data_IF_613002146580
#
_entry.id   IF_613002146580
#
_cell.length_a   1.000
_cell.length_b   1.000
_cell.length_c   1.000
_cell.angle_alpha   90.00
_cell.angle_beta   90.00
_cell.angle_gamma   90.00
#
_symmetry.space_group_name_H-M   'P 1'
#
loop_
_entity.id
_entity.type
_entity.pdbx_description
1 polymer ?
#
# COMPACT_ATOMS: atom_id res chain seq x y z
N UNK A 1 -36.45 16.88 -4.42
CA UNK A 1 -36.50 15.27 -4.13
C UNK A 1 -35.61 14.42 -4.18
N UNK A 2 -35.33 14.02 -5.46
CA UNK A 2 -34.40 12.72 -6.18
C UNK A 2 -33.00 13.41 -6.59
N UNK A 3 -32.82 14.62 -6.54
CA UNK A 3 -31.30 15.40 -6.62
C UNK A 3 -30.65 16.02 -4.83
N UNK A 4 -31.63 16.14 -4.34
CA UNK A 4 -31.90 16.44 -2.75
C UNK A 4 -30.95 15.07 -2.02
N UNK A 5 -31.29 13.85 -2.02
CA UNK A 5 -30.72 13.09 -1.37
C UNK A 5 -29.63 12.65 -1.83
N UNK A 6 -28.85 12.88 -3.16
CA UNK A 6 -27.71 12.56 -3.50
C UNK A 6 -26.45 13.85 -2.93
N UNK A 7 -27.24 14.98 -3.17
CA UNK A 7 -26.47 15.67 -2.22
C UNK A 7 -25.72 15.41 -0.95
N UNK A 8 -27.04 15.24 0.22
CA UNK A 8 -26.89 14.83 1.43
C UNK A 8 -25.84 13.32 1.60
N UNK A 9 -25.76 12.64 0.89
CA UNK A 9 -25.42 11.36 0.55
C UNK A 9 -23.75 11.49 0.74
N UNK A 10 -23.61 12.57 -0.30
CA UNK A 10 -22.14 13.71 -0.88
C UNK A 10 -21.60 14.49 0.52
N UNK A 11 -22.45 15.21 0.78
CA UNK A 11 -22.02 16.03 2.29
C UNK A 11 -21.88 15.42 3.32
N UNK A 12 -22.53 14.06 3.38
CA UNK A 12 -22.06 13.34 5.30
C UNK A 12 -20.69 12.30 4.85
N UNK A 13 -20.25 12.65 3.97
CA UNK A 13 -18.83 12.10 3.99
C UNK A 13 -17.32 12.91 3.81
N UNK A 14 -17.94 14.17 4.03
CA UNK A 14 -17.37 15.43 3.88
C UNK A 14 -17.34 16.30 5.65
N UNK A 15 -18.51 16.29 6.08
CA UNK A 15 -18.16 16.52 7.92
C UNK A 15 -17.80 15.70 8.88
N UNK A 16 -16.70 15.15 8.50
CA UNK A 16 -15.64 14.21 9.36
C UNK A 16 -14.29 15.19 9.39
N UNK A 17 -14.18 16.00 8.19
CA UNK A 17 -12.89 16.68 8.65
C UNK A 17 -12.83 18.10 8.88
N UNK A 18 -13.58 18.47 9.87
CA UNK A 18 -12.78 19.76 10.73
C UNK A 18 -12.96 19.56 12.38
N UNK A 19 -11.90 19.84 12.96
CA UNK A 19 -11.51 19.60 14.08
C UNK A 19 -11.00 18.73 15.11
N UNK A 20 -10.07 18.23 15.14
CA UNK A 20 -9.24 18.41 16.65
C UNK A 20 -8.04 18.40 16.33
N UNK A 21 -7.26 19.41 16.68
CA UNK A 21 -6.06 19.78 16.78
C UNK A 21 -5.49 18.68 17.72
N UNK A 22 -4.15 18.49 17.53
CA UNK A 22 -3.45 17.86 18.72
C UNK A 22 -3.66 16.45 18.96
N UNK A 23 -3.67 15.29 18.26
CA UNK A 23 -3.14 13.85 18.53
C UNK A 23 -2.79 13.21 17.36
N UNK A 24 -1.77 13.32 16.79
CA UNK A 24 -1.43 11.98 16.15
C UNK A 24 -1.78 10.89 16.47
N UNK A 25 -2.94 10.17 16.66
CA UNK A 25 -3.18 8.66 16.21
C UNK A 25 -2.36 7.90 15.15
N UNK A 26 -0.99 8.25 15.02
CA UNK A 26 -0.34 7.43 14.26
C UNK A 26 -0.30 6.25 14.56
N UNK A 27 -1.42 4.79 13.97
CA UNK A 27 -1.25 3.68 14.59
C UNK A 27 0.44 3.45 13.57
N UNK A 28 0.88 2.84 14.97
CA UNK A 28 2.09 2.46 14.00
C UNK A 28 2.44 1.59 13.38
N UNK A 29 1.84 1.39 12.23
CA UNK A 29 1.33 0.18 11.32
C UNK A 29 2.90 0.73 10.30
N UNK A 30 3.61 0.78 10.32
CA UNK A 30 5.18 0.87 10.03
C UNK A 30 6.01 0.34 10.78
N UNK A 31 5.96 0.17 12.12
CA UNK A 31 6.22 -0.56 13.10
C UNK A 31 7.76 -1.39 12.26
N UNK A 32 8.52 -1.42 12.44
CA UNK A 32 9.85 -2.19 12.88
C UNK A 32 9.71 -3.58 12.76
N UNK A 33 9.32 -4.52 12.02
CA UNK A 33 9.46 -6.05 12.28
C UNK A 33 10.18 -7.06 12.07
N UNK A 34 10.74 -7.85 12.60
CA UNK A 34 11.69 -8.82 12.46
C UNK A 34 11.45 -9.54 11.12
N UNK A 35 12.53 -10.39 10.60
CA UNK A 35 12.32 -11.14 9.66
C UNK A 35 11.65 -12.35 9.61
N UNK A 36 10.88 -12.75 8.73
CA UNK A 36 10.54 -14.31 8.68
C UNK A 36 11.46 -15.59 7.95
N UNK A 37 12.31 -14.25 7.37
CA UNK A 37 13.08 -16.03 6.28
C UNK A 37 14.52 -15.72 7.22
N UNK A 38 15.18 -17.06 6.69
CA UNK A 38 16.49 -17.63 6.93
C UNK A 38 17.37 -17.16 6.29
N UNK A 39 18.60 -16.81 7.21
CA UNK A 39 19.65 -15.84 6.44
C UNK A 39 20.71 -15.11 7.25
N UNK A 40 21.72 -14.98 6.86
CA UNK A 40 22.71 -13.69 7.10
C UNK A 40 21.85 -12.67 7.20
N UNK A 41 21.48 -11.37 8.19
CA UNK A 41 20.86 -10.09 8.25
C UNK A 41 21.01 -9.77 6.96
N UNK A 42 22.79 -8.97 7.19
CA UNK A 42 23.40 -8.42 6.37
C UNK A 42 23.90 -9.32 4.94
N UNK A 43 23.28 -10.09 4.11
CA UNK A 43 23.70 -10.91 3.16
C UNK A 43 25.12 -11.59 3.38
N UNK A 44 25.93 -12.36 2.36
CA UNK A 44 27.47 -12.49 2.67
C UNK A 44 28.50 -11.94 2.65
N UNK A 45 27.95 -10.63 1.82
CA UNK A 45 29.11 -9.35 2.32
C UNK A 45 28.47 -8.49 3.24
N UNK A 46 28.38 -8.65 4.60
CA UNK A 46 28.00 -7.49 5.51
C UNK A 46 28.28 -6.21 5.10
N UNK A 47 29.82 -6.07 5.03
CA UNK A 47 30.18 -4.98 5.31
C UNK A 47 30.18 -4.16 4.03
N UNK A 48 30.01 -4.56 2.34
CA UNK A 48 28.97 -3.72 1.64
C UNK A 48 27.60 -3.31 1.59
N UNK A 49 26.56 -4.40 2.46
CA UNK A 49 25.68 -4.39 2.83
C UNK A 49 25.18 -2.84 3.82
N UNK A 50 26.56 -2.95 5.05
CA UNK A 50 26.25 -1.46 5.68
C UNK A 50 26.25 -0.51 4.95
N UNK A 51 27.40 -0.19 4.06
CA UNK A 51 28.12 0.57 3.79
C UNK A 51 26.78 1.17 2.51
N UNK A 52 26.14 0.38 1.98
CA UNK A 52 25.30 0.50 1.25
C UNK A 52 23.97 0.98 1.42
N UNK A 53 23.57 0.40 2.56
CA UNK A 53 22.44 0.69 3.72
C UNK A 53 22.55 1.88 4.39
N UNK A 54 24.02 2.16 4.96
CA UNK A 54 23.85 3.69 5.53
C UNK A 54 23.80 4.92 4.05
N UNK A 55 24.58 4.33 3.20
CA UNK A 55 24.61 5.32 2.14
C UNK A 55 22.87 5.80 1.66
N UNK A 56 22.29 4.49 1.21
CA UNK A 56 21.02 5.14 1.06
C UNK A 56 20.47 5.61 1.88
N UNK A 57 20.06 5.87 3.23
CA UNK A 57 18.94 5.85 4.28
C UNK A 57 19.47 7.51 4.45
N UNK A 58 20.61 8.08 4.43
CA UNK A 58 21.19 9.22 4.44
C UNK A 58 20.72 10.17 3.42
N UNK A 59 21.17 9.54 1.95
CA UNK A 59 20.57 10.53 0.61
C UNK A 59 19.11 10.57 1.17
N UNK A 60 18.08 9.12 1.20
CA UNK A 60 16.83 9.31 1.44
C UNK A 60 16.06 10.32 2.13
N UNK A 61 17.10 10.21 3.33
CA UNK A 61 16.24 11.13 4.92
C UNK A 61 16.32 12.61 4.23
N UNK A 62 17.53 13.52 2.97
CA UNK A 62 17.89 14.52 2.48
C UNK A 62 16.99 14.39 1.69
N UNK A 63 15.71 13.40 1.21
CA UNK A 63 15.46 13.67 0.16
C UNK A 63 15.95 13.82 -1.68
N UNK A 64 16.96 12.94 -1.32
CA UNK A 64 17.88 13.23 -2.54
C UNK A 64 17.90 11.73 -3.13
N UNK A 65 16.82 11.36 -4.13
CA UNK A 65 16.43 10.14 -4.34
C UNK A 65 17.46 9.70 -5.39
N UNK A 66 17.47 10.58 -6.25
CA UNK A 66 18.57 10.66 -7.93
C UNK A 66 19.64 9.55 -6.83
N UNK A 67 20.58 10.47 -5.87
CA UNK A 67 21.85 9.58 -5.29
C UNK A 67 21.37 8.52 -4.34
N UNK A 68 20.20 8.59 -3.19
CA UNK A 68 19.61 7.30 -2.89
C UNK A 68 19.71 5.91 -3.59
N UNK A 69 19.13 6.08 -5.18
CA UNK A 69 18.38 4.38 -5.40
C UNK A 69 19.40 4.08 -6.31
N UNK A 70 20.56 4.35 -6.57
CA UNK A 70 21.60 3.18 -6.84
C UNK A 70 21.99 2.56 -5.76
N UNK A 71 21.94 3.12 -4.34
CA UNK A 71 22.35 2.20 -3.30
C UNK A 71 21.35 1.78 -2.72
N UNK A 72 19.87 1.90 -2.51
CA UNK A 72 18.89 1.15 -2.25
C UNK A 72 18.85 -0.27 -3.37
N UNK A 73 18.84 0.06 -4.70
CA UNK A 73 18.73 -1.14 -5.39
C UNK A 73 19.96 -1.94 -5.26
N UNK A 74 20.79 -1.54 -4.78
CA UNK A 74 21.80 -2.43 -4.27
C UNK A 74 21.16 -3.45 -3.49
N UNK A 75 21.19 -2.65 -2.02
CA UNK A 75 20.76 -3.63 -0.87
C UNK A 75 19.60 -4.32 -1.11
N UNK A 76 18.59 -3.96 -1.76
CA UNK A 76 17.24 -4.66 -2.26
C UNK A 76 17.55 -6.07 -2.89
N UNK A 77 18.51 -5.94 -3.72
CA UNK A 77 19.30 -7.06 -4.11
C UNK A 77 20.61 -8.20 -3.55
N UNK A 78 21.06 -7.48 -2.41
CA UNK A 78 22.18 -8.16 -2.50
C UNK A 78 21.86 -8.67 -0.67
N UNK A 79 21.23 -7.92 0.04
CA UNK A 79 20.86 -8.13 1.50
C UNK A 79 19.11 -7.36 2.18
N UNK A 80 18.44 -8.55 1.04
CA UNK A 80 16.86 -7.95 1.48
C UNK A 80 16.62 -8.02 2.88
N UNK A 81 17.16 -8.87 3.50
CA UNK A 81 16.69 -9.36 5.33
C UNK A 81 17.23 -8.00 5.89
N UNK A 82 17.78 -7.13 5.93
CA UNK A 82 18.42 -5.81 6.69
C UNK A 82 17.77 -5.28 7.09
N UNK A 83 17.15 -4.78 6.37
CA UNK A 83 15.53 -4.10 7.27
C UNK A 83 14.25 -3.74 6.46
N UNK A 84 12.80 -4.15 6.86
CA UNK A 84 11.62 -3.25 6.24
C UNK A 84 11.34 -2.60 5.56
N UNK A 85 12.57 -1.38 6.16
CA UNK A 85 12.99 -0.10 5.85
C UNK A 85 13.35 -0.13 3.87
N UNK A 86 13.97 -0.88 4.15
CA UNK A 86 14.27 -1.34 2.11
C UNK A 86 12.96 -1.41 1.21
N UNK A 87 12.12 -1.69 1.66
CA UNK A 87 10.58 -1.98 0.92
C UNK A 87 9.63 -0.45 1.00
N UNK A 88 9.74 0.00 2.43
CA UNK A 88 8.86 0.91 2.49
C UNK A 88 9.47 2.05 2.22
N UNK A 89 10.70 2.92 2.34
CA UNK A 89 11.60 3.70 1.21
C UNK A 89 11.57 3.40 0.17
N UNK A 90 11.55 1.74 -0.73
CA UNK A 90 11.60 1.47 -1.86
C UNK A 90 10.10 2.01 -2.86
N UNK A 91 9.27 1.15 -2.15
CA UNK A 91 7.91 2.00 -2.50
C UNK A 91 7.73 3.46 -3.08
N UNK A 92 7.64 4.66 -1.54
CA UNK A 92 8.16 5.80 -2.18
C UNK A 92 9.44 6.24 -2.95
N UNK A 93 10.20 5.63 -3.31
CA UNK A 93 11.23 6.15 -4.02
C UNK A 93 10.88 5.45 -5.75
N UNK A 94 10.49 4.84 -5.63
CA UNK A 94 9.94 4.03 -6.90
C UNK A 94 8.61 5.07 -7.09
N UNK A 95 7.57 5.09 -6.71
CA UNK A 95 6.36 5.62 -6.46
C UNK A 95 6.27 7.32 -7.39
N UNK A 96 7.49 8.01 -6.58
CA UNK A 96 8.38 9.54 -6.68
C UNK A 96 8.87 9.21 -8.28
N UNK A 97 9.50 8.53 -8.99
CA UNK A 97 10.17 7.94 -10.26
C UNK A 97 9.00 7.82 -11.36
N UNK A 98 7.62 6.95 -10.80
CA UNK A 98 6.77 6.77 -11.91
C UNK A 98 6.13 7.95 -11.98
N UNK A 99 5.82 9.17 -11.46
CA UNK A 99 5.57 9.94 -11.27
C UNK A 99 6.06 11.05 -12.23
N UNK A 100 7.40 10.89 -12.14
CA UNK A 100 8.16 11.79 -12.24
C UNK A 100 8.94 11.65 -13.88
N UNK A 101 8.38 9.94 -14.31
CA UNK A 101 8.66 9.19 -15.98
C UNK A 101 7.66 9.67 -16.84
N UNK A 102 8.34 10.24 -17.55
CA UNK A 102 7.43 10.70 -18.99
C UNK A 102 7.18 9.58 -20.00
N UNK A 103 7.89 8.78 -19.80
CA UNK A 103 8.38 7.90 -21.22
C UNK A 103 7.69 6.60 -20.34
N UNK A 104 6.27 5.95 -21.68
CA UNK A 104 5.16 4.88 -21.36
C UNK A 104 5.80 3.88 -20.62
N UNK A 105 6.95 3.25 -21.22
CA UNK A 105 7.77 1.92 -21.32
C UNK A 105 8.29 1.73 -19.80
N UNK A 106 9.26 3.01 -20.04
CA UNK A 106 10.07 3.22 -18.79
C UNK A 106 9.14 3.17 -16.92
N UNK A 107 8.13 3.90 -17.38
CA UNK A 107 7.30 3.86 -16.45
C UNK A 107 6.55 2.41 -15.93
N UNK A 108 5.92 2.00 -16.97
CA UNK A 108 5.10 0.59 -16.95
C UNK A 108 6.04 -0.30 -16.06
N UNK A 109 7.50 -0.55 -16.76
CA UNK A 109 8.78 -1.13 -15.94
C UNK A 109 9.10 -1.10 -14.44
N UNK A 110 8.85 0.15 -13.95
CA UNK A 110 8.78 1.15 -12.74
C UNK A 110 7.78 0.69 -11.68
N UNK A 111 6.44 0.50 -12.35
CA UNK A 111 5.36 0.10 -11.80
C UNK A 111 5.42 -1.55 -11.38
N UNK A 112 6.00 -2.36 -12.63
CA UNK A 112 6.34 -3.43 -12.33
C UNK A 112 7.53 -3.87 -11.29
N UNK A 113 8.16 -3.01 -11.16
CA UNK A 113 9.36 -3.36 -10.28
C UNK A 113 8.77 -2.59 -8.85
N UNK A 114 7.48 -1.22 -8.49
CA UNK A 114 6.80 -1.67 -7.48
C UNK A 114 5.99 -2.80 -7.13
N UNK A 115 5.63 -2.91 -8.08
CA UNK A 115 4.57 -4.57 -7.42
C UNK A 115 5.82 -5.89 -7.01
N UNK A 116 6.92 -5.69 -7.45
CA UNK A 116 7.81 -6.65 -7.10
C UNK A 116 8.36 -6.36 -5.13
N UNK A 117 8.44 -4.86 -5.16
CA UNK A 117 8.59 -4.52 -3.91
C UNK A 117 7.94 -5.02 -2.83
N UNK A 118 6.35 -4.98 -3.29
CA UNK A 118 5.13 -5.25 -1.90
C UNK A 118 5.51 -6.59 -1.72
N UNK A 119 6.07 -7.52 -2.60
CA UNK A 119 5.97 -9.23 -2.71
C UNK A 119 6.99 -9.36 -1.76
N UNK A 120 8.66 -8.98 -2.11
CA UNK A 120 9.51 -8.99 -1.79
C UNK A 120 9.26 -8.24 -0.01
N UNK A 121 8.97 -7.52 0.31
CA UNK A 121 8.73 -6.87 1.54
C UNK A 121 7.49 -7.94 2.23
N UNK A 122 6.75 -8.91 1.64
CA UNK A 122 5.82 -9.98 2.18
C UNK A 122 6.79 -11.27 2.17
N UNK A 123 7.45 -11.41 1.57
CA UNK A 123 8.03 -12.64 1.52
C UNK A 123 9.31 -12.59 2.48
N UNK A 124 9.71 -11.19 2.93
CA UNK A 124 11.34 -11.51 3.72
C UNK A 124 10.82 -11.22 5.10
N UNK A 125 9.02 -9.93 5.41
CA UNK A 125 8.53 -8.94 6.75
C UNK A 125 7.17 -9.82 7.04
N UNK A 126 6.65 -10.53 6.19
CA UNK A 126 5.34 -10.80 6.23
C UNK A 126 4.32 -9.55 6.12
N UNK A 127 3.48 -9.25 6.81
CA UNK A 127 1.86 -9.11 6.90
C UNK A 127 1.63 -8.67 5.94
N UNK A 128 1.30 -9.72 5.39
CA UNK A 128 0.59 -10.23 4.19
C UNK A 128 -0.85 -9.05 3.44
N UNK A 129 -1.79 -9.11 4.78
CA UNK A 129 -3.16 -8.32 4.35
C UNK A 129 -2.64 -6.79 4.25
N UNK A 130 -1.93 -6.19 5.05
CA UNK A 130 -1.80 -5.05 5.39
C UNK A 130 -1.04 -4.58 4.45
N UNK A 131 0.34 -5.82 3.57
CA UNK A 131 0.80 -4.69 2.39
C UNK A 131 0.35 -5.18 0.90
N UNK A 132 -0.51 -6.30 0.96
CA UNK A 132 -1.68 -6.10 -0.05
C UNK A 132 -2.02 -4.83 -0.50
N UNK A 133 -2.68 -4.40 0.99
CA UNK A 133 -3.68 -3.66 0.76
C UNK A 133 -3.35 -2.16 -0.18
N UNK A 134 -1.96 -1.78 0.32
CA UNK A 134 -0.99 -0.79 -0.30
C UNK A 134 -1.21 -1.26 -1.60
N UNK A 135 -0.18 -2.80 -1.92
CA UNK A 135 -0.27 -2.78 -3.12
C UNK A 135 -1.62 -2.85 -4.23
N UNK A 136 -2.38 -3.11 -3.89
CA UNK A 136 -3.56 -2.83 -4.58
C UNK A 136 -4.17 -1.86 -5.04
N UNK A 137 -3.84 -0.64 -3.53
CA UNK A 137 -3.85 1.25 -4.02
C UNK A 137 -3.40 1.69 -5.16
N UNK A 138 -1.66 1.28 -4.86
CA UNK A 138 -0.80 1.93 -5.51
C UNK A 138 -1.40 1.39 -7.07
N UNK A 139 -1.34 -0.12 -7.64
CA UNK A 139 -1.75 -0.29 -9.10
C UNK A 139 -2.97 0.08 -9.32
N UNK A 140 -3.87 0.03 -8.60
CA UNK A 140 -5.18 1.13 -8.94
C UNK A 140 -4.80 2.43 -9.40
N UNK A 141 -3.91 3.30 -8.71
CA UNK A 141 -3.49 4.32 -8.80
C UNK A 141 -2.86 4.40 -10.24
N UNK A 142 -1.78 4.05 -10.16
CA UNK A 142 -0.57 3.59 -11.92
C UNK A 142 -1.28 2.67 -13.29
N UNK A 143 -2.11 1.73 -12.51
CA UNK A 143 -2.70 0.75 -13.90
C UNK A 143 -4.03 0.61 -13.62
N UNK A 144 -5.18 1.68 -13.33
CA UNK A 144 -6.81 1.32 -13.36
C UNK A 144 -7.52 0.45 -14.06
N UNK A 145 -6.62 0.15 -15.34
CA UNK A 145 -7.52 -0.91 -16.16
C UNK A 145 -6.90 -2.22 -16.13
N UNK A 146 -6.12 -2.47 -15.05
CA UNK A 146 -5.87 -4.06 -14.46
C UNK A 146 -7.19 -4.34 -13.11
N UNK A 147 -8.12 -4.02 -13.29
CA UNK A 147 -9.24 -3.77 -12.22
C UNK A 147 -9.45 -5.41 -11.81
N UNK A 148 -9.26 -6.29 -12.49
CA UNK A 148 -9.99 -7.93 -12.25
C UNK A 148 -8.20 -7.94 -11.07
N UNK A 149 -7.31 -7.77 -11.53
CA UNK A 149 -5.72 -8.10 -10.44
C UNK A 149 -6.02 -7.28 -9.02
N UNK A 150 -6.44 -5.58 -9.47
CA UNK A 150 -6.62 -4.58 -8.19
C UNK A 150 -7.75 -5.51 -7.12
N UNK A 151 -9.00 -6.03 -7.77
CA UNK A 151 -9.86 -6.80 -7.22
C UNK A 151 -9.50 -8.06 -5.79
N UNK A 152 -8.75 -8.55 -6.87
CA UNK A 152 -8.26 -9.93 -6.25
C UNK A 152 -7.23 -9.82 -5.28
N UNK A 153 -6.44 -8.58 -5.43
CA UNK A 153 -4.99 -7.99 -4.45
C UNK A 153 -6.22 -7.47 -2.93
N UNK A 154 -6.71 -6.52 -3.25
CA UNK A 154 -7.66 -5.87 -2.51
C UNK A 154 -8.32 -6.48 -1.37
N UNK A 155 -9.43 -7.66 -2.00
CA UNK A 155 -10.23 -8.66 -1.86
C UNK A 155 -9.30 -9.41 -0.60
N UNK A 156 -8.15 -9.83 -1.39
CA UNK A 156 -7.18 -10.84 0.01
C UNK A 156 -6.62 -10.06 1.28
N UNK A 157 -6.58 -9.04 0.67
CA UNK A 157 -5.59 -7.81 1.63
C UNK A 157 -6.90 -7.74 2.71
N UNK A 158 -8.03 -7.08 2.93
CA UNK A 158 -9.23 -7.64 3.51
C UNK A 158 -9.93 -8.17 4.15
N UNK A 159 -10.15 -9.64 3.25
CA UNK A 159 -9.91 -10.94 4.12
C UNK A 159 -8.83 -11.48 5.20
N UNK A 160 -7.57 -10.79 4.63
CA UNK A 160 -6.33 -11.41 5.44
C UNK A 160 -6.64 -10.31 7.20
N UNK A 161 -7.03 -9.39 6.69
CA UNK A 161 -6.56 -7.54 7.59
C UNK A 161 -7.94 -8.14 8.69
N UNK A 162 -9.20 -8.09 8.07
CA UNK A 162 -10.34 -8.55 9.06
C UNK A 162 -10.36 -6.80 9.26
N UNK A 163 -10.63 -6.80 10.79
CA UNK A 163 -11.01 -5.14 11.42
C UNK A 163 -9.57 -4.56 11.63
N UNK A 164 -8.99 -5.11 11.19
CA UNK A 164 -7.45 -4.55 10.62
C UNK A 164 -7.10 -3.70 9.76
N UNK A 165 -7.93 -3.75 8.46
CA UNK A 165 -7.88 -3.28 7.33
C UNK A 165 -7.85 -1.77 7.43
N UNK A 166 -6.37 -1.42 6.66
CA UNK A 166 -6.79 0.00 6.72
C UNK A 166 -7.53 0.43 5.79
N UNK A 167 -7.93 1.88 6.36
CA UNK A 167 -9.01 2.80 5.52
C UNK A 167 -8.90 2.94 3.63
N UNK A 168 -7.64 3.60 3.75
CA UNK A 168 -7.66 3.47 2.16
C UNK A 168 -7.67 2.48 1.39
N UNK A 169 -7.22 1.02 2.01
CA UNK A 169 -7.28 -0.38 1.29
C UNK A 169 -9.00 -0.67 1.17
N UNK A 170 -9.58 -0.52 2.02
CA UNK A 170 -11.27 -0.61 2.39
C UNK A 170 -11.98 0.18 1.11
N UNK A 171 -11.93 1.53 1.19
CA UNK A 171 -11.83 2.56 -0.01
C UNK A 171 -11.73 1.74 -1.80
N UNK A 172 -10.71 1.26 -1.90
CA UNK A 172 -10.32 0.93 -3.45
C UNK A 172 -10.54 -0.59 -3.63
N UNK A 173 -10.74 -1.35 -2.36
CA UNK A 173 -10.92 -2.86 -2.10
C UNK A 173 -12.66 -2.92 -2.64
N UNK A 174 -14.16 -1.64 -1.95
CA UNK A 174 -15.13 -1.21 -2.13
C UNK A 174 -15.33 -1.07 -4.30
N UNK A 175 -14.34 0.23 -4.72
CA UNK A 175 -13.92 0.73 -6.04
C UNK A 175 -13.68 -0.15 -6.51
N UNK A 176 -13.12 -1.32 -6.57
CA UNK A 176 -12.82 -3.02 -7.30
C UNK A 176 -13.63 -3.53 -7.89
N UNK A 177 -14.86 -3.43 -6.90
CA UNK A 177 -16.28 -4.42 -6.82
C UNK A 177 -16.60 -3.62 -7.90
N UNK A 178 -17.33 -2.01 -7.77
CA UNK A 178 -17.30 -1.65 -8.76
C UNK A 178 -17.57 -2.28 -10.06
N UNK A 179 -15.85 -1.85 -10.04
CA UNK A 179 -14.86 -2.12 -11.34
C UNK A 179 -15.46 -3.47 -11.96
N UNK A 180 -15.74 -4.69 -10.77
CA UNK A 180 -15.45 -5.82 -11.78
C UNK A 180 -17.25 -6.16 -12.29
N UNK A 181 -18.45 -5.70 -11.65
CA UNK A 181 -19.49 -5.64 -11.58
C UNK A 181 -19.62 -4.75 -12.88
N UNK A 182 -19.38 -3.71 -13.17
CA UNK A 182 -19.00 -2.92 -14.88
C UNK A 182 -18.27 -3.74 -15.92
N UNK A 183 -17.32 -4.24 -15.52
CA UNK A 183 -16.43 -5.46 -16.25
C UNK A 183 -17.89 -6.95 -16.66
N UNK A 184 -18.82 -6.95 -15.84
CA UNK A 184 -20.04 -8.34 -16.03
C UNK A 184 -19.09 -9.50 -15.05
N UNK A 185 -17.93 -9.52 -14.54
CA UNK A 185 -17.32 -10.14 -13.58
C UNK A 185 -17.71 -10.51 -12.44
N UNK A 186 -18.77 -9.69 -11.47
CA UNK A 186 -19.86 -9.86 -10.60
C UNK A 186 -20.64 -9.23 -11.33
N UNK A 187 -21.87 -10.27 -9.78
CA UNK A 187 -23.19 -9.46 -9.90
C UNK A 187 -23.57 -7.62 -8.90
N UNK A 188 -24.39 -7.26 -9.33
CA UNK A 188 -25.07 -6.36 -8.44
C UNK A 188 -24.69 -6.48 -7.46
N UNK A 189 -25.18 -8.16 -6.71
CA UNK A 189 -25.38 -8.06 -5.26
C UNK A 189 -24.02 -7.61 -4.90
N UNK A 190 -22.73 -8.14 -5.50
CA UNK A 190 -21.48 -8.16 -4.79
C UNK A 190 -21.18 -6.48 -4.15
N UNK A 191 -22.04 -5.36 -5.03
CA UNK A 191 -22.14 -4.10 -4.34
C UNK A 191 -22.55 -3.96 -2.82
N UNK A 192 -23.71 -4.28 -2.92
CA UNK A 192 -24.02 -4.67 -1.48
C UNK A 192 -23.32 -5.49 -0.21
N UNK A 193 -23.02 -6.26 -0.65
CA UNK A 193 -22.07 -7.85 0.59
C UNK A 193 -21.12 -7.05 0.83
N UNK A 194 -19.96 -6.29 -0.77
CA UNK A 194 -18.83 -5.26 0.20
C UNK A 194 -19.00 -3.92 0.51
N UNK A 195 -20.46 -3.37 0.80
CA UNK A 195 -20.38 -2.39 1.65
C UNK A 195 -21.02 -2.69 2.59
N UNK A 196 -21.63 -3.83 3.22
CA UNK A 196 -22.12 -4.92 4.40
C UNK A 196 -20.71 -5.11 5.22
N UNK A 197 -19.73 -5.57 4.29
CA UNK A 197 -18.47 -5.72 4.70
C UNK A 197 -17.80 -4.62 5.42
N UNK A 198 -17.70 -3.82 4.63
CA UNK A 198 -16.84 -3.00 4.83
C UNK A 198 -17.34 -2.12 5.72
N UNK A 199 -18.63 -1.78 5.97
CA UNK A 199 -19.69 -0.91 7.53
C UNK A 199 -19.38 -1.88 8.72
N UNK A 200 -19.25 -2.68 8.63
CA UNK A 200 -19.43 -3.61 9.78
C UNK A 200 -18.08 -3.59 10.26
N UNK A 201 -16.85 -3.70 9.53
CA UNK A 201 -15.52 -3.22 9.81
C UNK A 201 -15.19 -1.63 10.24
N UNK A 202 -15.44 -0.73 9.68
CA UNK A 202 -15.87 0.85 10.38
C UNK A 202 -16.15 1.06 11.77
N UNK A 203 -17.94 0.43 11.68
CA UNK A 203 -18.53 0.22 13.07
C UNK A 203 -17.48 -0.46 14.17
N UNK A 204 -17.04 -1.51 13.94
CA UNK A 204 -16.26 -2.17 15.19
C UNK A 204 -15.02 -1.65 15.18
N UNK A 205 -14.48 -0.65 14.62
CA UNK A 205 -13.23 0.25 14.43
C UNK A 205 -13.51 1.38 15.41
N UNK A 206 -15.06 2.26 15.03
CA UNK A 206 -15.38 3.23 15.47
C UNK A 206 -15.73 2.75 17.19
N UNK A 207 -16.16 1.86 17.73
CA UNK A 207 -16.47 1.23 18.84
C UNK A 207 -15.43 0.59 19.65
N UNK A 208 -14.60 0.41 19.10
CA UNK A 208 -13.07 0.52 19.56
C UNK A 208 -12.30 1.76 20.24
N UNK A 209 -12.91 2.65 19.71
CA UNK A 209 -11.77 4.09 19.45
C UNK A 209 -12.59 5.05 20.26
N UNK A 210 -14.14 4.64 21.09
CA UNK A 210 -15.27 5.41 21.95
C UNK A 210 -14.29 4.74 23.60
#
# INVERSE_FOLDING_TARGET
>A
MKKDIKAAIFLLMISMFAFSGGAFAQDNDDAEVGTTAKGPKYGTDSVKCVMHFSLYREFYKQNNIKDAYPHWKWVLNNCPLASQNIYIDGAKMVSTRIDECKDPVKRNLMIDTLMMVYDQRITYFDREGYVLGRKGVDLYTYQPEKTEQIYHILKKSVDLSGNKSDGSSLVYYFRSIIGMVDMQKLEKAAIVDGYDQISQIIDYNIKLNE
#
